data_IF_932983304507
#
_entry.id   IF_932983304507
#
_cell.length_a   1.000
_cell.length_b   1.000
_cell.length_c   1.000
_cell.angle_alpha   90.00
_cell.angle_beta   90.00
_cell.angle_gamma   90.00
#
_symmetry.space_group_name_H-M   'P 1'
#
loop_
_entity.id
_entity.type
_entity.pdbx_description
1 polymer ?
#
# COMPACT_ATOMS: atom_id res chain seq x y z
N UNK A 1 -28.66 36.13 35.80
CA UNK A 1 -29.07 37.93 35.85
C UNK A 1 -27.63 38.23 35.01
N UNK A 2 -27.74 38.92 34.13
CA UNK A 2 -27.10 39.83 33.09
C UNK A 2 -25.91 39.49 32.57
N UNK A 3 -25.60 39.31 31.49
CA UNK A 3 -25.34 39.89 29.98
C UNK A 3 -24.16 41.23 30.47
N UNK A 4 -23.76 41.39 29.20
CA UNK A 4 -22.95 42.24 28.64
C UNK A 4 -21.31 41.48 29.07
N UNK A 5 -20.84 41.56 27.14
CA UNK A 5 -21.04 42.49 26.36
C UNK A 5 -20.37 42.10 24.70
N UNK A 6 -20.45 42.19 23.58
CA UNK A 6 -20.34 42.01 22.46
C UNK A 6 -18.90 42.86 21.85
N UNK A 7 -18.29 42.64 20.51
CA UNK A 7 -17.86 43.98 19.85
C UNK A 7 -16.25 44.16 20.02
N UNK A 8 -15.46 44.16 18.92
CA UNK A 8 -15.51 44.78 17.72
C UNK A 8 -14.62 44.88 16.66
N UNK A 9 -14.67 43.87 15.29
CA UNK A 9 -13.98 44.77 14.14
C UNK A 9 -12.37 44.93 14.23
N UNK A 10 -11.91 44.67 12.71
CA UNK A 10 -12.59 44.50 11.75
C UNK A 10 -10.89 44.66 10.56
N UNK A 11 -11.12 43.76 9.83
CA UNK A 11 -10.90 43.74 8.08
C UNK A 11 -9.35 44.60 8.12
N UNK A 12 -8.70 44.29 7.21
CA UNK A 12 -8.13 44.82 5.60
C UNK A 12 -6.91 44.04 4.65
N UNK A 13 -7.72 43.34 3.65
CA UNK A 13 -7.03 43.33 2.71
C UNK A 13 -6.74 44.09 1.74
N UNK A 14 -5.63 44.64 1.50
CA UNK A 14 -4.62 45.49 0.49
C UNK A 14 -4.30 44.76 -0.61
N UNK A 15 -4.72 44.57 -1.48
CA UNK A 15 -4.61 44.94 -2.84
C UNK A 15 -4.26 46.00 -3.32
N UNK A 16 -3.02 45.89 -3.87
CA UNK A 16 -2.13 47.29 -4.93
C UNK A 16 -2.56 47.12 -6.16
N UNK A 17 -2.60 48.27 -6.73
CA UNK A 17 -2.95 48.17 -8.09
C UNK A 17 -1.49 49.11 -8.85
N UNK A 18 -1.01 48.79 -10.33
CA UNK A 18 -0.80 48.93 -11.02
C UNK A 18 -0.26 50.58 -10.76
N UNK A 19 1.34 50.62 -12.02
CA UNK A 19 1.56 51.49 -12.37
C UNK A 19 2.72 51.70 -13.58
N UNK A 20 2.18 51.73 -15.02
CA UNK A 20 3.09 51.41 -16.18
C UNK A 20 4.48 52.42 -16.56
N UNK A 21 5.15 52.04 -17.71
CA UNK A 21 5.92 52.77 -18.54
C UNK A 21 7.26 53.11 -18.80
N UNK A 22 8.34 52.78 -19.47
CA UNK A 22 9.28 53.39 -20.23
C UNK A 22 10.24 52.66 -20.44
N UNK A 23 10.97 52.31 -21.66
CA UNK A 23 11.59 52.29 -22.43
C UNK A 23 13.02 51.78 -22.51
N UNK A 24 13.62 51.11 -23.15
CA UNK A 24 14.54 50.98 -23.37
C UNK A 24 15.74 50.44 -23.25
N UNK A 25 16.95 49.83 -24.26
CA UNK A 25 18.37 49.07 -23.90
C UNK A 25 18.45 47.86 -23.44
N UNK A 26 18.84 47.12 -24.84
CA UNK A 26 19.08 45.62 -24.28
C UNK A 26 19.99 45.16 -23.21
N UNK A 27 19.98 43.72 -22.41
CA UNK A 27 21.44 43.05 -22.52
C UNK A 27 21.15 41.80 -22.78
N UNK A 28 21.94 41.16 -23.81
CA UNK A 28 21.33 39.31 -23.76
C UNK A 28 21.72 39.45 -22.96
N UNK A 29 20.87 38.36 -22.11
CA UNK A 29 21.31 37.21 -21.57
C UNK A 29 20.60 35.85 -21.61
N UNK A 30 20.88 34.85 -22.49
CA UNK A 30 20.12 33.88 -22.58
C UNK A 30 20.86 32.94 -21.54
N UNK A 31 19.69 33.30 -20.21
CA UNK A 31 19.82 32.04 -19.45
C UNK A 31 20.17 30.60 -19.58
N UNK A 32 21.09 29.92 -20.07
CA UNK A 32 21.26 28.82 -20.50
C UNK A 32 20.95 27.93 -19.06
N UNK A 33 19.79 27.97 -18.77
CA UNK A 33 19.17 26.84 -17.60
C UNK A 33 20.11 25.59 -17.51
N UNK A 34 21.18 25.66 -17.05
CA UNK A 34 22.11 24.21 -16.22
C UNK A 34 21.33 23.52 -15.84
N UNK A 35 20.73 22.52 -17.01
CA UNK A 35 20.29 21.15 -16.66
C UNK A 35 21.45 20.66 -15.83
N UNK A 36 21.16 20.81 -14.47
CA UNK A 36 22.21 20.57 -13.20
C UNK A 36 22.26 19.02 -13.94
N UNK A 37 23.02 18.52 -14.61
CA UNK A 37 23.43 16.85 -15.22
C UNK A 37 23.46 16.14 -13.34
N UNK A 38 21.83 15.85 -12.76
CA UNK A 38 21.28 15.34 -11.93
C UNK A 38 22.95 14.14 -12.16
N UNK A 39 23.87 13.65 -11.03
CA UNK A 39 24.89 12.90 -11.43
C UNK A 39 24.07 11.81 -11.54
N UNK A 40 24.96 10.99 -12.33
CA UNK A 40 24.73 9.58 -12.98
C UNK A 40 24.38 8.55 -11.53
N UNK A 41 23.13 8.22 -10.88
CA UNK A 41 23.40 7.36 -9.79
C UNK A 41 24.29 5.90 -9.96
N UNK A 42 25.24 5.80 -9.22
CA UNK A 42 25.98 4.43 -9.48
C UNK A 42 25.50 3.12 -8.73
N UNK A 43 24.01 3.30 -9.02
CA UNK A 43 23.14 1.82 -8.86
C UNK A 43 21.73 2.24 -9.94
N UNK A 44 21.34 1.08 -10.38
CA UNK A 44 20.24 1.07 -11.30
C UNK A 44 18.98 1.40 -10.19
N UNK A 45 18.02 1.37 -11.29
CA UNK A 45 17.20 1.72 -10.38
C UNK A 45 16.11 0.67 -9.34
N UNK A 46 15.43 0.73 -8.78
CA UNK A 46 14.50 -0.18 -7.97
C UNK A 46 13.50 -1.20 -9.46
N UNK A 47 13.58 -2.67 -9.26
CA UNK A 47 12.82 -2.95 -10.35
C UNK A 47 11.34 -3.22 -10.06
N UNK A 48 10.85 -4.07 -9.17
CA UNK A 48 9.82 -4.42 -8.44
C UNK A 48 9.87 -4.68 -7.04
N UNK A 49 8.48 -4.87 -6.67
CA UNK A 49 8.51 -5.74 -4.96
C UNK A 49 9.16 -7.46 -5.64
N UNK A 50 9.52 -7.80 -4.73
CA UNK A 50 9.65 -8.97 -4.56
C UNK A 50 8.84 -9.97 -3.67
N UNK A 51 9.11 -9.39 -2.02
CA UNK A 51 7.82 -10.28 -1.57
C UNK A 51 7.84 -9.06 -0.20
N UNK A 52 7.33 -9.63 1.10
CA UNK A 52 6.94 -8.86 2.33
C UNK A 52 7.40 -9.58 2.99
N UNK A 53 7.71 -9.87 4.53
CA UNK A 53 7.65 -10.38 5.46
C UNK A 53 6.79 -9.96 6.68
N UNK A 54 5.74 -10.92 7.54
CA UNK A 54 4.95 -10.79 8.32
C UNK A 54 5.35 -11.87 9.21
N UNK A 55 4.85 -11.50 10.46
CA UNK A 55 4.72 -12.55 11.75
C UNK A 55 3.46 -13.64 11.47
N UNK A 56 3.13 -14.58 12.13
CA UNK A 56 1.72 -15.07 12.27
C UNK A 56 1.44 -15.51 13.44
N UNK A 57 0.63 -15.92 14.15
CA UNK A 57 0.02 -16.60 15.45
C UNK A 57 -0.59 -17.92 15.50
N UNK A 58 -1.74 -18.05 14.38
CA UNK A 58 -2.18 -19.62 14.21
C UNK A 58 -1.82 -19.73 12.92
N UNK A 59 -0.17 -20.60 13.28
CA UNK A 59 0.21 -21.23 11.93
C UNK A 59 -0.49 -22.27 11.25
N UNK A 60 -0.81 -23.18 11.91
CA UNK A 60 -1.81 -24.44 11.25
C UNK A 60 -2.81 -23.49 10.46
N UNK A 61 -3.53 -22.96 10.99
CA UNK A 61 -5.16 -22.13 10.81
C UNK A 61 -4.77 -21.53 9.27
N UNK A 62 -3.31 -20.70 9.20
CA UNK A 62 -3.02 -20.15 8.61
C UNK A 62 -2.39 -20.65 7.29
N UNK A 63 -1.68 -21.53 7.56
CA UNK A 63 -1.04 -22.74 6.39
C UNK A 63 -2.59 -23.15 5.34
N UNK A 64 -3.26 -23.57 6.19
CA UNK A 64 -4.34 -24.55 5.52
C UNK A 64 -5.50 -23.49 4.67
N UNK A 65 -5.22 -21.91 5.44
CA UNK A 65 -5.92 -21.52 4.86
C UNK A 65 -5.53 -20.86 3.40
N UNK A 66 -4.54 -20.43 3.31
CA UNK A 66 -3.77 -20.05 2.15
C UNK A 66 -4.02 -21.20 0.94
N UNK A 67 -3.38 -22.58 1.47
CA UNK A 67 -3.48 -23.32 0.60
C UNK A 67 -5.39 -23.85 0.16
N UNK A 68 -6.48 -23.33 0.74
CA UNK A 68 -7.65 -23.54 0.52
C UNK A 68 -8.01 -22.25 -0.16
N UNK A 69 -7.16 -20.72 -0.14
CA UNK A 69 -7.40 -19.70 -1.07
C UNK A 69 -7.04 -20.05 -2.79
N UNK A 70 -5.88 -21.41 -2.85
CA UNK A 70 -5.24 -22.11 -3.87
C UNK A 70 -3.79 -21.33 -4.02
N UNK A 71 -3.25 -21.08 -3.20
CA UNK A 71 -1.76 -20.46 -3.09
C UNK A 71 -0.81 -21.55 -2.62
N UNK A 72 0.60 -21.46 -3.34
CA UNK A 72 1.20 -22.40 -3.42
C UNK A 72 2.10 -22.15 -1.70
N UNK A 73 1.96 -23.13 -0.85
CA UNK A 73 2.28 -22.72 0.35
C UNK A 73 3.83 -23.88 0.93
N UNK A 74 4.80 -22.87 0.72
CA UNK A 74 6.16 -23.90 1.15
C UNK A 74 5.90 -23.71 2.57
N UNK A 75 6.54 -24.97 3.19
CA UNK A 75 6.64 -24.73 4.77
C UNK A 75 7.98 -25.33 5.17
N UNK A 76 8.43 -24.18 5.91
CA UNK A 76 10.14 -24.51 6.83
C UNK A 76 9.79 -24.20 8.47
N UNK A 77 10.41 -25.12 9.02
CA UNK A 77 10.84 -24.60 10.05
C UNK A 77 10.33 -23.88 11.38
N UNK A 78 10.61 -22.23 10.82
CA UNK A 78 10.63 -21.06 11.13
C UNK A 78 10.08 -20.23 10.17
N UNK A 79 9.76 -20.46 9.27
CA UNK A 79 8.97 -19.62 7.86
C UNK A 79 8.62 -20.41 7.35
N UNK A 80 6.99 -19.95 6.72
CA UNK A 80 6.20 -20.66 5.68
C UNK A 80 5.96 -19.23 5.04
N UNK A 81 6.02 -19.33 3.44
CA UNK A 81 6.18 -18.89 2.30
C UNK A 81 4.52 -19.42 1.74
N UNK A 82 4.26 -18.12 1.13
CA UNK A 82 2.68 -18.19 0.14
C UNK A 82 3.40 -17.41 -1.18
N UNK A 83 2.94 -18.03 -1.95
CA UNK A 83 3.47 -17.91 -3.22
C UNK A 83 2.62 -17.43 -4.51
N UNK A 84 2.42 -16.28 -5.19
CA UNK A 84 1.98 -15.72 -6.30
C UNK A 84 2.69 -14.94 -7.21
N UNK A 85 2.25 -15.69 -8.37
CA UNK A 85 3.16 -15.34 -9.32
C UNK A 85 4.73 -15.14 -9.40
N UNK A 86 5.31 -14.57 -9.27
CA UNK A 86 6.49 -14.36 -9.18
C UNK A 86 7.11 -13.69 -7.49
N UNK A 87 6.01 -13.54 -6.74
CA UNK A 87 5.80 -12.52 -5.55
C UNK A 87 5.83 -13.97 -4.12
N UNK A 88 6.24 -13.41 -3.37
CA UNK A 88 5.78 -14.37 -2.35
C UNK A 88 5.66 -13.46 -0.74
N UNK A 89 4.48 -13.90 -0.07
CA UNK A 89 4.85 -13.41 1.58
C UNK A 89 5.55 -14.76 2.25
N UNK A 90 6.51 -14.05 2.91
CA UNK A 90 7.19 -14.60 3.79
C UNK A 90 6.53 -14.84 5.14
N UNK A 91 5.93 -16.19 6.14
CA UNK A 91 5.16 -15.80 7.22
C UNK A 91 5.80 -15.96 8.57
N UNK A 92 6.39 -15.45 9.12
CA UNK A 92 7.71 -15.66 10.18
C UNK A 92 6.68 -16.35 11.44
N UNK A 93 6.73 -18.08 11.79
CA UNK A 93 6.05 -18.87 13.08
C UNK A 93 6.62 -18.10 14.42
N UNK A 94 5.41 -18.39 14.93
CA UNK A 94 6.31 -17.72 16.45
C UNK A 94 7.73 -17.72 16.97
N UNK A 95 7.84 -19.32 16.81
CA UNK A 95 9.31 -18.91 17.16
C UNK A 95 10.10 -18.62 16.66
N UNK A 96 9.91 -17.66 15.64
CA UNK A 96 11.13 -16.86 15.15
C UNK A 96 11.00 -15.51 15.10
N UNK A 97 9.47 -15.48 14.91
CA UNK A 97 9.50 -13.47 15.49
C UNK A 97 9.20 -13.37 16.87
N UNK A 98 8.94 -14.03 17.74
CA UNK A 98 9.19 -14.29 19.43
C UNK A 98 10.46 -13.95 20.06
N UNK A 99 11.49 -14.54 19.02
CA UNK A 99 13.01 -14.75 19.08
C UNK A 99 14.04 -13.45 19.54
N UNK A 100 13.78 -12.73 20.45
CA UNK A 100 14.90 -11.60 20.82
C UNK A 100 15.93 -11.44 19.99
N UNK A 101 16.71 -12.34 19.98
CA UNK A 101 17.53 -12.67 19.16
C UNK A 101 17.70 -12.09 17.41
N UNK A 102 16.06 -12.21 17.09
CA UNK A 102 16.05 -12.11 15.77
C UNK A 102 15.43 -10.80 14.98
N UNK A 103 16.54 -10.11 15.08
CA UNK A 103 16.61 -8.60 14.90
C UNK A 103 15.68 -8.31 13.28
N UNK A 104 16.68 -8.69 12.47
CA UNK A 104 16.60 -8.86 11.22
C UNK A 104 14.63 -8.64 10.46
N UNK A 105 14.33 -7.78 11.46
CA UNK A 105 12.28 -7.62 11.36
C UNK A 105 12.08 -6.43 11.69
N UNK A 106 10.80 -6.16 11.32
CA UNK A 106 10.38 -4.90 11.68
C UNK A 106 10.34 -5.04 13.04
N UNK A 107 11.12 -4.10 14.27
CA UNK A 107 10.69 -3.90 15.33
C UNK A 107 9.30 -4.37 16.13
N UNK A 108 8.49 -3.42 15.53
CA UNK A 108 7.42 -3.16 15.78
C UNK A 108 6.09 -4.00 15.41
N UNK A 109 6.46 -5.13 14.14
CA UNK A 109 5.70 -6.53 14.03
C UNK A 109 4.83 -6.83 14.79
N UNK A 110 3.62 -6.97 14.59
CA UNK A 110 2.72 -8.18 15.49
C UNK A 110 1.79 -8.51 14.57
N UNK A 111 1.06 -9.90 14.70
CA UNK A 111 -0.11 -10.28 14.03
C UNK A 111 -1.26 -9.78 14.59
N UNK A 112 -1.99 -9.13 13.97
CA UNK A 112 -2.08 -8.59 12.39
C UNK A 112 -1.51 -7.86 12.50
N UNK A 113 -0.53 -7.43 10.98
CA UNK A 113 -0.16 -6.19 10.35
C UNK A 113 0.21 -6.10 8.99
N UNK A 114 -0.76 -7.14 8.26
CA UNK A 114 -0.67 -7.20 6.58
C UNK A 114 -1.83 -6.93 6.52
N UNK A 115 -2.25 -6.07 5.39
CA UNK A 115 -3.04 -5.33 4.46
C UNK A 115 -2.85 -5.60 2.86
N UNK A 116 -3.37 -6.92 2.29
CA UNK A 116 -2.35 -7.20 0.85
C UNK A 116 -3.29 -7.22 -0.38
N UNK A 117 -3.15 -6.36 -1.25
CA UNK A 117 -3.95 -6.57 -1.91
C UNK A 117 -3.40 -7.63 -3.53
N UNK A 118 -4.42 -8.90 -3.76
CA UNK A 118 -3.58 -9.66 -5.08
C UNK A 118 -4.68 -9.13 -6.46
N UNK A 119 -3.80 -9.46 -7.56
CA UNK A 119 -4.98 -9.42 -9.02
C UNK A 119 -5.74 -10.92 -8.65
N UNK A 120 -6.91 -10.93 -9.18
CA UNK A 120 -7.33 -12.03 -9.54
C UNK A 120 -8.16 -12.01 -10.86
N UNK A 121 -6.96 -12.98 -11.63
CA UNK A 121 -7.40 -13.02 -13.34
C UNK A 121 -8.34 -13.83 -13.47
N UNK A 122 -9.40 -14.42 -12.44
CA UNK A 122 -10.52 -14.88 -12.78
C UNK A 122 -11.80 -14.42 -12.49
N UNK A 123 -13.02 -15.31 -12.75
CA UNK A 123 -14.31 -14.36 -12.64
C UNK A 123 -14.99 -13.66 -11.28
N UNK A 124 -15.93 -13.33 -11.28
CA UNK A 124 -16.07 -12.92 -9.73
C UNK A 124 -16.52 -14.31 -9.09
N UNK A 125 -17.52 -14.99 -9.84
CA UNK A 125 -18.31 -16.34 -9.19
C UNK A 125 -16.84 -17.41 -9.25
N UNK A 126 -15.58 -17.54 -9.88
CA UNK A 126 -14.86 -18.03 -9.09
C UNK A 126 -14.02 -17.75 -8.15
N UNK A 127 -13.94 -16.43 -7.96
CA UNK A 127 -13.21 -15.66 -6.80
C UNK A 127 -13.92 -16.16 -5.60
N UNK A 128 -15.54 -15.87 -5.74
CA UNK A 128 -16.38 -16.44 -4.34
C UNK A 128 -16.49 -17.86 -4.39
N UNK A 129 -16.04 -18.90 -5.04
CA UNK A 129 -16.40 -20.37 -5.48
C UNK A 129 -14.63 -20.63 -3.85
N UNK A 130 -13.61 -19.64 -4.46
CA UNK A 130 -12.50 -20.53 -3.79
C UNK A 130 -12.58 -19.43 -2.22
N UNK A 131 -13.18 -18.73 -1.95
CA UNK A 131 -13.55 -17.98 -0.85
C UNK A 131 -14.00 -18.78 0.18
N UNK A 132 -15.42 -19.27 -0.56
CA UNK A 132 -16.00 -20.14 -0.08
C UNK A 132 -15.91 -21.25 0.24
N UNK A 133 -14.98 -21.81 -0.28
CA UNK A 133 -13.77 -23.07 0.01
C UNK A 133 -12.57 -22.88 1.16
N UNK A 134 -12.44 -21.45 1.28
CA UNK A 134 -11.74 -21.06 2.49
C UNK A 134 -12.45 -20.97 3.79
N UNK A 135 -13.79 -20.87 4.25
CA UNK A 135 -14.49 -20.66 4.64
C UNK A 135 -14.08 -18.84 4.84
N UNK A 136 -14.04 -18.15 4.01
CA UNK A 136 -13.71 -16.53 4.25
C UNK A 136 -15.22 -15.57 4.14
N UNK A 137 -15.35 -14.76 4.70
CA UNK A 137 -16.27 -13.79 4.47
C UNK A 137 -15.72 -13.10 3.76
N UNK A 138 -16.70 -12.14 3.24
CA UNK A 138 -16.58 -11.07 2.36
C UNK A 138 -17.37 -9.78 3.13
N UNK A 139 -16.39 -9.69 3.69
CA UNK A 139 -16.23 -8.04 4.63
C UNK A 139 -16.98 -6.40 4.24
N UNK A 140 -16.20 -6.79 2.57
CA UNK A 140 -16.41 -5.76 1.95
C UNK A 140 -16.54 -6.09 0.25
N UNK A 141 -17.55 -5.75 -0.94
CA UNK A 141 -17.16 -5.91 -2.01
C UNK A 141 -18.26 -6.53 -2.44
N UNK A 142 -18.28 -6.79 -3.77
CA UNK A 142 -17.57 -5.82 -4.68
C UNK A 142 -17.60 -4.28 -4.77
N UNK A 143 -16.67 -3.26 -4.58
CA UNK A 143 -16.73 -2.26 -4.77
C UNK A 143 -15.27 -1.69 -5.66
N UNK A 144 -15.63 0.00 -5.99
CA UNK A 144 -14.98 -0.35 -7.07
C UNK A 144 -13.58 0.40 -6.29
N UNK A 145 -11.80 0.52 -6.87
CA UNK A 145 -11.17 0.44 -6.25
C UNK A 145 -9.91 0.91 -7.36
N UNK A 146 -9.18 1.67 -6.73
CA UNK A 146 -8.03 2.20 -7.89
C UNK A 146 -6.39 1.31 -7.55
N UNK A 147 -6.42 0.22 -8.44
CA UNK A 147 -4.88 -0.49 -8.52
C UNK A 147 -4.07 0.04 -8.68
N UNK A 148 -2.81 -0.69 -8.33
CA UNK A 148 -1.37 -0.61 -8.51
C UNK A 148 -1.04 -0.67 -9.96
N UNK A 149 -1.50 -1.27 -11.05
CA UNK A 149 -1.71 -1.59 -12.54
C UNK A 149 -1.75 -0.08 -13.26
N UNK A 150 -1.11 0.33 -14.37
CA UNK A 150 -0.53 1.38 -15.08
C UNK A 150 -0.38 2.72 -14.43
N UNK A 151 0.81 2.38 -13.25
CA UNK A 151 1.32 3.39 -12.80
C UNK A 151 0.66 3.67 -11.61
N UNK A 152 -0.92 3.24 -11.24
CA UNK A 152 -1.32 3.40 -9.93
C UNK A 152 -2.81 4.16 -10.44
N UNK A 153 -3.28 3.99 -11.62
CA UNK A 153 -4.58 4.50 -12.62
C UNK A 153 -5.44 3.87 -12.87
N UNK A 154 -5.40 2.40 -12.74
CA UNK A 154 -6.57 1.51 -13.18
C UNK A 154 -7.04 0.99 -12.00
N UNK A 155 -8.65 1.65 -12.58
CA UNK A 155 -9.27 1.14 -11.86
C UNK A 155 -9.73 -0.79 -11.76
N UNK A 156 -10.53 -0.93 -11.05
CA UNK A 156 -11.07 -2.39 -10.80
C UNK A 156 -12.56 -2.86 -9.52
N UNK A 157 -12.32 -3.73 -9.67
CA UNK A 157 -13.89 -4.18 -8.40
C UNK A 157 -12.95 -5.39 -7.58
N UNK A 158 -13.01 -4.67 -6.65
CA UNK A 158 -12.17 -5.34 -5.05
C UNK A 158 -13.27 -6.15 -4.39
N UNK A 159 -12.65 -7.25 -3.74
CA UNK A 159 -13.34 -7.84 -2.61
C UNK A 159 -12.24 -8.40 -1.55
N UNK A 160 -12.64 -7.89 -0.17
CA UNK A 160 -12.18 -7.66 1.56
C UNK A 160 -12.53 -9.09 2.09
N UNK A 161 -11.67 -9.74 2.39
CA UNK A 161 -11.81 -10.91 3.68
C UNK A 161 -10.49 -10.49 5.09
N UNK A 162 -10.94 -11.47 5.66
CA UNK A 162 -9.63 -11.34 6.67
C UNK A 162 -9.14 -12.94 6.81
N UNK A 163 -7.96 -13.30 7.16
CA UNK A 163 -7.10 -14.15 7.00
C UNK A 163 -7.56 -14.82 8.38
N UNK A 164 -6.69 -15.99 9.28
CA UNK A 164 -7.41 -16.68 9.83
C UNK A 164 -6.21 -16.00 11.82
N UNK A 165 -5.17 -14.47 11.29
CA UNK A 165 -4.97 -13.90 12.11
C UNK A 165 -5.46 -12.43 12.10
N UNK A 166 -6.39 -12.49 11.27
CA UNK A 166 -7.16 -10.88 10.79
C UNK A 166 -6.35 -9.63 10.02
N UNK A 167 -5.06 -10.62 9.33
CA UNK A 167 -4.93 -9.70 8.07
C UNK A 167 -6.05 -9.03 7.34
N UNK A 168 -6.12 -8.18 6.38
CA UNK A 168 -6.94 -7.85 5.24
C UNK A 168 -6.04 -8.23 4.16
N UNK A 169 -7.02 -8.80 3.18
CA UNK A 169 -6.52 -9.53 2.31
C UNK A 169 -7.79 -8.98 0.88
N UNK A 170 -7.11 -8.13 -0.43
CA UNK A 170 -7.76 -7.76 -1.27
C UNK A 170 -7.85 -8.41 -2.27
N UNK A 171 -8.71 -8.88 -2.91
CA UNK A 171 -8.68 -9.61 -4.48
C UNK A 171 -9.46 -8.46 -5.33
N UNK A 172 -8.37 -7.81 -5.55
CA UNK A 172 -8.81 -6.84 -7.39
C UNK A 172 -9.12 -7.53 -8.63
N UNK A 173 -9.71 -7.04 -9.26
CA UNK A 173 -10.33 -7.56 -10.60
C UNK A 173 -10.05 -6.44 -11.65
N UNK A 174 -9.06 -6.45 -12.36
CA UNK A 174 -9.01 -4.89 -13.59
C UNK A 174 -10.26 -5.40 -14.65
#
# INVERSE_FOLDING_TARGET
MRQHEESNRTQSRRRFIRRALGGGFGVSAAMVAGRSRVSSQVGGPIRSFDHVAVPMRNTDAMVQFYRDLGFTVMEGPSICSVHFGDNKINLHRPERWQNESFTLRAPAAEPPCGDFCFVWDGTVDALRSVLDRAGAEVIEGPVARTGGRDGGTADGTSHYIRDPDDNLLEFIIY
#
